data_IF_074654574451
#
_entry.id   IF_074654574451
#
_cell.length_a   1.000
_cell.length_b   1.000
_cell.length_c   1.000
_cell.angle_alpha   90.00
_cell.angle_beta   90.00
_cell.angle_gamma   90.00
#
_symmetry.space_group_name_H-M   'P 1'
#
loop_
_entity.id
_entity.type
_entity.pdbx_description
1 polymer ?
#
# COMPACT_ATOMS: atom_id res chain seq x y z
N UNK A 1 -34.00 -29.12 29.57
CA UNK A 1 -32.51 -29.10 29.94
C UNK A 1 -31.72 -29.22 28.73
N UNK A 2 -31.96 -30.09 27.57
CA UNK A 2 -31.52 -30.34 26.34
C UNK A 2 -31.17 -29.00 25.61
N UNK A 3 -32.32 -27.96 25.12
CA UNK A 3 -32.57 -27.12 24.60
C UNK A 3 -31.49 -25.75 25.15
N UNK A 4 -31.64 -25.61 26.56
CA UNK A 4 -30.58 -24.83 27.27
C UNK A 4 -29.34 -25.07 27.27
N UNK A 5 -28.64 -26.30 27.56
CA UNK A 5 -27.59 -26.68 26.98
C UNK A 5 -27.19 -26.47 25.25
N UNK A 6 -28.18 -26.62 24.83
CA UNK A 6 -27.41 -25.97 23.12
C UNK A 6 -27.46 -24.81 22.19
N UNK A 7 -28.17 -24.06 23.57
CA UNK A 7 -28.06 -22.38 23.42
C UNK A 7 -26.64 -21.82 23.90
N UNK A 8 -26.86 -22.37 25.16
CA UNK A 8 -25.04 -21.99 26.05
C UNK A 8 -24.32 -22.44 25.09
N UNK A 9 -24.20 -23.64 24.41
CA UNK A 9 -23.11 -24.13 23.75
C UNK A 9 -22.37 -23.42 22.52
N UNK A 10 -23.92 -23.14 21.51
CA UNK A 10 -23.99 -22.04 20.61
C UNK A 10 -23.42 -20.75 21.24
N UNK A 11 -24.02 -20.21 22.01
CA UNK A 11 -23.47 -18.74 22.91
C UNK A 11 -22.11 -18.58 23.03
N UNK A 12 -21.35 -19.98 23.58
CA UNK A 12 -20.23 -19.96 23.81
C UNK A 12 -19.09 -20.10 22.76
N UNK A 13 -19.71 -21.22 21.67
CA UNK A 13 -18.93 -20.98 19.77
C UNK A 13 -18.85 -19.59 19.09
N UNK A 14 -19.77 -18.81 19.47
CA UNK A 14 -19.74 -17.47 18.53
C UNK A 14 -18.79 -16.36 19.37
N UNK A 15 -18.66 -16.46 20.99
CA UNK A 15 -17.78 -15.75 21.71
C UNK A 15 -16.57 -16.01 21.69
N UNK A 16 -16.29 -17.18 21.34
CA UNK A 16 -15.15 -18.14 21.11
C UNK A 16 -14.21 -17.66 19.94
N UNK A 17 -15.51 -17.55 18.45
CA UNK A 17 -14.91 -17.61 17.19
C UNK A 17 -14.64 -15.95 17.31
N UNK A 18 -15.39 -14.90 17.98
CA UNK A 18 -15.23 -13.41 18.39
C UNK A 18 -13.55 -13.24 18.81
N UNK A 19 -13.61 -13.78 20.08
CA UNK A 19 -12.09 -13.48 20.57
C UNK A 19 -11.05 -14.30 20.24
N UNK A 20 -11.35 -15.32 18.92
CA UNK A 20 -10.04 -16.01 18.24
C UNK A 20 -9.07 -15.18 17.73
N UNK A 21 -9.24 -14.16 16.88
CA UNK A 21 -8.28 -12.86 16.31
C UNK A 21 -8.07 -12.27 17.08
N UNK A 22 -8.34 -12.07 18.29
CA UNK A 22 -7.81 -10.95 19.62
C UNK A 22 -6.46 -12.04 20.18
N UNK A 23 -6.92 -13.26 20.34
CA UNK A 23 -5.87 -14.23 21.12
C UNK A 23 -4.92 -14.59 20.31
N UNK A 24 -5.05 -14.76 18.57
CA UNK A 24 -4.14 -15.03 17.79
C UNK A 24 -3.06 -14.26 17.61
N UNK A 25 -3.44 -13.09 17.85
CA UNK A 25 -2.77 -11.82 17.54
C UNK A 25 -2.79 -11.36 15.94
N UNK A 26 -3.60 -11.84 15.07
CA UNK A 26 -4.08 -11.41 14.18
C UNK A 26 -3.99 -9.96 13.76
N UNK A 27 -2.79 -9.45 14.21
CA UNK A 27 -2.54 -8.11 13.94
C UNK A 27 -2.56 -7.92 12.85
N UNK A 28 -3.15 -6.95 11.78
CA UNK A 28 -2.79 -5.88 11.09
C UNK A 28 -1.79 -5.25 11.84
N UNK A 29 -0.53 -5.41 10.99
CA UNK A 29 0.81 -4.38 11.62
C UNK A 29 -0.07 -3.30 11.59
N UNK A 30 0.31 -2.90 13.19
CA UNK A 30 -0.01 -1.42 13.50
C UNK A 30 1.44 -1.11 13.84
N UNK A 31 2.34 -1.81 13.72
CA UNK A 31 3.85 -0.97 13.01
C UNK A 31 3.08 -0.09 12.03
N UNK A 32 2.71 1.09 12.35
CA UNK A 32 3.00 2.38 11.80
C UNK A 32 4.75 1.92 11.95
N UNK A 33 5.29 1.70 11.06
CA UNK A 33 6.71 2.04 11.17
C UNK A 33 6.63 3.61 11.90
N UNK A 34 7.61 3.33 12.81
CA UNK A 34 7.61 5.35 13.09
C UNK A 34 7.97 6.13 12.18
N UNK A 35 7.49 6.66 11.42
CA UNK A 35 7.70 7.38 10.20
C UNK A 35 8.30 8.81 10.65
N UNK A 36 9.07 8.31 11.31
CA UNK A 36 10.25 9.68 12.06
C UNK A 36 10.33 10.25 10.53
N UNK A 37 9.59 11.39 10.53
CA UNK A 37 9.25 11.96 9.28
C UNK A 37 11.21 12.52 9.00
N UNK A 38 11.14 12.18 7.59
CA UNK A 38 12.15 12.31 7.73
C UNK A 38 12.66 13.89 6.94
N UNK A 39 13.95 13.86 6.90
CA UNK A 39 14.56 15.89 7.04
C UNK A 39 13.83 16.41 5.70
N UNK A 40 13.71 15.44 4.72
CA UNK A 40 13.25 15.41 3.45
C UNK A 40 11.58 15.67 3.52
N UNK A 41 11.39 14.86 3.64
CA UNK A 41 9.12 14.78 4.12
C UNK A 41 8.89 16.17 4.55
N UNK A 42 9.55 16.50 5.72
CA UNK A 42 9.89 17.60 6.24
C UNK A 42 9.95 18.90 5.68
N UNK A 43 10.94 19.27 4.79
CA UNK A 43 11.35 20.20 3.88
C UNK A 43 10.12 20.49 3.15
N UNK A 44 9.81 19.50 2.63
CA UNK A 44 8.57 18.92 1.45
C UNK A 44 7.35 19.73 1.48
N UNK A 45 6.36 19.03 2.71
CA UNK A 45 5.94 19.82 3.77
C UNK A 45 5.54 21.23 4.27
N UNK A 46 7.10 21.65 4.37
CA UNK A 46 7.19 23.10 4.55
C UNK A 46 7.15 24.10 3.22
N UNK A 47 7.89 23.73 2.43
CA UNK A 47 7.25 24.24 1.07
C UNK A 47 6.56 24.26 0.75
N UNK A 48 5.63 23.13 0.68
CA UNK A 48 4.05 23.06 0.08
C UNK A 48 3.04 24.40 0.49
N UNK A 49 3.00 23.87 2.62
CA UNK A 49 2.48 24.93 3.31
C UNK A 49 2.68 26.38 2.70
N UNK A 50 3.98 26.47 2.79
CA UNK A 50 4.47 28.33 1.96
C UNK A 50 3.68 28.66 1.03
N UNK A 51 3.62 27.86 -0.11
CA UNK A 51 2.86 28.00 -0.99
C UNK A 51 1.61 28.03 -0.78
N UNK A 52 0.86 27.63 -0.07
CA UNK A 52 -0.67 27.40 0.03
C UNK A 52 -1.11 29.08 0.49
N UNK A 53 0.17 29.12 2.17
CA UNK A 53 -0.05 30.18 2.78
C UNK A 53 -0.04 31.63 1.69
N UNK A 54 0.81 32.21 0.93
CA UNK A 54 0.94 32.66 0.11
C UNK A 54 -0.20 32.79 -1.01
N UNK A 55 -0.96 31.81 -1.15
CA UNK A 55 -2.25 31.79 -2.28
C UNK A 55 -3.60 32.45 -1.24
N UNK A 56 -3.28 31.69 0.59
CA UNK A 56 -4.40 32.57 1.02
C UNK A 56 -4.12 33.98 1.42
N UNK A 57 -2.88 34.63 1.46
CA UNK A 57 -2.61 35.97 1.72
C UNK A 57 -3.01 36.92 0.37
N UNK A 58 -2.77 36.04 -0.91
CA UNK A 58 -3.59 36.79 -2.18
C UNK A 58 -4.96 36.82 -1.71
N UNK A 59 -5.69 35.84 -1.60
CA UNK A 59 -6.89 35.82 -1.51
C UNK A 59 -7.69 36.86 -0.50
N UNK A 60 -7.03 36.67 0.61
CA UNK A 60 -7.07 37.45 1.70
C UNK A 60 -6.73 39.43 1.50
N UNK A 61 -6.58 39.54 0.04
CA UNK A 61 -6.08 40.82 -0.44
C UNK A 61 -5.09 41.38 1.04
N UNK A 62 -4.14 40.72 1.08
CA UNK A 62 -2.81 41.18 1.77
C UNK A 62 -1.81 41.44 0.42
N UNK A 63 -1.72 40.79 -0.54
CA UNK A 63 -0.58 41.14 -1.53
C UNK A 63 -1.49 41.22 -2.81
N UNK A 64 -0.70 42.53 -3.41
CA UNK A 64 -1.15 42.66 -5.04
C UNK A 64 -0.63 41.51 -6.21
N UNK A 65 -1.13 41.59 -7.03
CA UNK A 65 -1.17 40.41 -8.59
C UNK A 65 0.21 40.29 -8.79
N UNK A 66 1.36 41.51 -8.42
CA UNK A 66 2.36 41.23 -9.21
C UNK A 66 3.35 40.52 -8.01
N UNK A 67 3.51 40.56 -6.65
CA UNK A 67 3.72 40.63 -5.94
C UNK A 67 3.75 38.74 -5.41
N UNK A 68 2.19 38.73 -5.45
CA UNK A 68 1.37 37.42 -5.67
C UNK A 68 2.36 36.45 -6.37
N UNK A 69 2.65 36.82 -7.78
CA UNK A 69 3.43 36.12 -8.76
C UNK A 69 4.57 35.85 -8.82
N UNK A 70 5.15 36.81 -8.37
CA UNK A 70 6.82 36.78 -8.03
C UNK A 70 6.85 35.55 -6.47
N UNK A 71 6.35 35.24 -5.15
CA UNK A 71 5.83 34.75 -4.60
C UNK A 71 6.41 33.38 -4.69
N UNK A 72 5.22 33.08 -5.87
CA UNK A 72 4.63 31.98 -5.74
C UNK A 72 5.36 31.42 -6.71
N UNK A 73 6.37 31.99 -7.71
CA UNK A 73 6.89 31.19 -8.64
C UNK A 73 8.47 31.08 -8.06
N UNK A 74 8.86 31.81 -6.83
CA UNK A 74 9.95 31.49 -5.92
C UNK A 74 9.38 30.66 -5.17
N UNK A 75 8.60 30.22 -4.13
CA UNK A 75 8.07 29.09 -3.89
C UNK A 75 7.32 27.62 -4.71
N UNK A 76 7.48 27.72 -5.93
CA UNK A 76 6.86 26.53 -6.56
C UNK A 76 8.23 26.23 -7.00
N UNK A 77 9.52 27.31 -6.94
CA UNK A 77 10.73 26.68 -7.47
C UNK A 77 11.17 25.34 -6.50
N UNK A 78 11.40 26.08 -5.31
CA UNK A 78 12.04 25.54 -3.46
C UNK A 78 11.10 24.29 -3.57
N UNK A 79 9.45 24.26 -3.76
CA UNK A 79 8.78 23.25 -3.16
C UNK A 79 9.27 22.39 -4.28
N UNK A 80 9.29 22.08 -5.76
CA UNK A 80 9.38 21.76 -6.94
C UNK A 80 10.80 20.83 -6.57
N UNK A 81 11.98 21.60 -5.53
CA UNK A 81 13.59 21.21 -5.33
C UNK A 81 13.24 20.17 -4.11
N UNK A 82 12.44 20.26 -3.12
CA UNK A 82 12.09 19.76 -2.25
C UNK A 82 11.35 18.31 -2.16
N UNK A 83 10.82 18.20 -3.24
CA UNK A 83 10.07 17.05 -3.96
C UNK A 83 11.06 15.85 -4.43
N UNK A 84 11.65 16.66 -5.45
CA UNK A 84 12.67 16.16 -5.74
C UNK A 84 13.81 15.39 -4.88
N UNK A 85 14.38 16.47 -3.91
CA UNK A 85 14.96 15.46 -2.37
C UNK A 85 14.20 14.48 -2.26
N UNK A 86 12.84 14.67 -1.77
CA UNK A 86 12.31 13.73 -0.82
C UNK A 86 12.11 12.17 -1.65
N UNK A 87 11.80 12.61 -3.00
CA UNK A 87 12.11 11.06 -4.28
C UNK A 87 13.44 10.73 -4.02
N UNK A 88 14.54 11.38 -4.43
CA UNK A 88 15.80 10.79 -4.84
C UNK A 88 15.93 9.91 -3.13
N UNK A 89 15.95 10.26 -2.05
CA UNK A 89 16.24 9.88 -0.45
C UNK A 89 15.19 8.34 -0.36
N UNK A 90 13.63 8.35 -0.84
CA UNK A 90 12.99 7.41 -1.07
C UNK A 90 14.18 6.27 -2.17
N UNK A 91 13.89 6.41 -3.40
CA UNK A 91 14.82 5.77 -4.57
C UNK A 91 15.98 5.17 -3.76
N UNK A 92 16.81 6.05 -3.07
CA UNK A 92 18.00 5.38 -2.62
C UNK A 92 18.06 4.64 -1.22
N UNK A 93 16.69 4.16 -0.70
CA UNK A 93 16.65 3.43 0.40
C UNK A 93 16.90 1.87 0.01
N UNK A 94 17.68 1.42 1.18
CA UNK A 94 17.68 -0.25 1.01
C UNK A 94 15.71 -1.36 1.09
N UNK A 95 15.30 -0.34 1.25
CA UNK A 95 13.48 -0.77 0.88
C UNK A 95 13.69 -1.33 -0.41
N UNK A 96 13.93 -0.22 -0.99
CA UNK A 96 13.80 -0.83 -2.52
C UNK A 96 15.00 -1.65 -2.83
N UNK A 97 16.07 -1.91 -2.78
CA UNK A 97 16.71 -2.87 -3.07
C UNK A 97 16.29 -4.52 -2.48
N UNK A 98 15.71 -4.38 -1.15
CA UNK A 98 15.13 -5.47 -0.66
C UNK A 98 13.69 -5.93 -0.96
N UNK A 99 13.38 -4.68 -1.25
CA UNK A 99 11.77 -5.32 -2.29
C UNK A 99 12.00 -5.55 -3.57
N UNK A 100 13.48 -5.00 -4.09
CA UNK A 100 13.36 -5.84 -5.84
C UNK A 100 14.32 -7.38 -5.50
N UNK A 101 14.76 -7.80 -4.80
CA UNK A 101 14.91 -8.80 -4.16
C UNK A 101 14.20 -9.88 -3.95
N UNK A 102 13.00 -9.76 -3.03
CA UNK A 102 11.55 -9.85 -3.11
C UNK A 102 11.17 -10.11 -4.03
N UNK A 103 10.61 -9.40 -4.65
CA UNK A 103 10.28 -9.62 -6.21
C UNK A 103 11.12 -10.84 -6.92
N UNK A 104 11.97 -10.52 -7.06
CA UNK A 104 13.26 -11.70 -7.92
C UNK A 104 12.58 -12.87 -7.44
N UNK A 105 12.53 -13.33 -6.21
CA UNK A 105 12.81 -14.20 -5.47
C UNK A 105 11.43 -14.96 -5.71
N UNK A 106 10.23 -14.42 -5.31
CA UNK A 106 8.59 -14.39 -5.74
C UNK A 106 8.81 -14.93 -7.22
N UNK A 107 9.19 -14.01 -8.09
CA UNK A 107 9.26 -14.16 -9.61
C UNK A 107 9.73 -15.95 -10.15
N UNK A 108 11.27 -15.92 -9.43
CA UNK A 108 11.83 -17.29 -9.60
C UNK A 108 11.04 -18.42 -8.86
N UNK A 109 10.15 -18.39 -8.05
CA UNK A 109 9.10 -19.48 -7.44
C UNK A 109 8.15 -19.64 -8.40
N UNK A 110 7.58 -18.74 -9.05
CA UNK A 110 6.48 -18.97 -9.80
C UNK A 110 7.25 -19.47 -11.56
N UNK A 111 8.41 -19.18 -11.76
CA UNK A 111 9.13 -20.02 -13.18
C UNK A 111 8.50 -21.10 -13.57
N UNK A 112 8.45 -22.44 -12.33
CA UNK A 112 8.13 -23.12 -12.63
C UNK A 112 6.29 -23.69 -13.16
N UNK A 113 5.77 -22.48 -12.41
CA UNK A 113 4.08 -22.78 -12.89
C UNK A 113 3.54 -22.56 -14.86
N UNK A 114 2.61 -22.78 -14.53
CA UNK A 114 1.68 -22.58 -15.86
C UNK A 114 0.49 -21.24 -16.05
N UNK A 115 0.89 -20.46 -17.16
CA UNK A 115 0.31 -19.65 -17.14
C UNK A 115 -1.12 -19.75 -17.89
N UNK A 116 -2.30 -19.01 -17.38
CA UNK A 116 -3.50 -19.37 -17.56
C UNK A 116 -3.67 -18.42 -19.22
N UNK A 117 -4.45 -19.50 -20.44
CA UNK A 117 -4.80 -18.20 -21.53
C UNK A 117 -5.72 -17.39 -21.50
N UNK A 118 -6.09 -17.62 -20.64
CA UNK A 118 -7.63 -16.81 -20.60
C UNK A 118 -6.94 -15.37 -19.95
N UNK A 119 -6.83 -15.60 -18.66
CA UNK A 119 -6.20 -14.28 -17.74
C UNK A 119 -5.20 -13.96 -16.99
N UNK A 120 -4.47 -14.69 -17.74
CA UNK A 120 -2.72 -14.58 -17.89
C UNK A 120 -2.06 -14.62 -16.47
N UNK A 121 -3.47 -14.99 -15.68
CA UNK A 121 -3.08 -16.04 -13.74
C UNK A 121 -1.94 -17.21 -14.27
N UNK A 122 -0.58 -16.90 -13.45
CA UNK A 122 -0.03 -17.14 -13.54
C UNK A 122 -0.21 -18.72 -11.75
N UNK A 123 -0.09 -20.16 -12.58
CA UNK A 123 -0.57 -20.73 -11.57
C UNK A 123 0.62 -21.60 -11.11
N UNK A 124 0.56 -22.76 -10.05
CA UNK A 124 1.64 -23.63 -9.99
C UNK A 124 1.57 -24.60 -10.71
N UNK A 125 2.61 -25.66 -11.00
CA UNK A 125 2.98 -26.83 -11.19
C UNK A 125 2.04 -27.66 -11.32
N UNK A 126 1.16 -28.15 -12.60
CA UNK A 126 0.66 -29.17 -12.11
C UNK A 126 -1.21 -28.87 -12.22
N UNK A 127 -0.93 -27.74 -11.78
CA UNK A 127 -2.59 -27.13 -11.38
C UNK A 127 -3.64 -27.14 -12.96
N UNK A 128 -4.44 -27.91 -12.48
CA UNK A 128 -5.38 -28.65 -13.44
C UNK A 128 -6.87 -27.66 -13.95
N UNK A 129 -6.90 -26.40 -13.11
CA UNK A 129 -7.88 -25.18 -13.02
C UNK A 129 -6.56 -24.18 -12.71
N UNK A 130 -7.18 -22.87 -13.28
CA UNK A 130 -6.90 -21.65 -12.86
C UNK A 130 -6.96 -21.23 -11.68
N UNK A 131 -6.52 -20.97 -10.07
CA UNK A 131 -7.21 -19.93 -9.38
C UNK A 131 -7.59 -19.08 -9.26
N UNK A 132 -7.34 -17.95 -10.34
CA UNK A 132 -8.03 -17.33 -10.33
C UNK A 132 -9.26 -16.60 -11.47
N UNK A 133 -9.69 -17.40 -12.41
CA UNK A 133 -10.54 -17.76 -13.15
C UNK A 133 -11.41 -18.73 -13.49
N UNK A 134 -11.08 -20.41 -13.29
CA UNK A 134 -11.54 -21.38 -13.03
C UNK A 134 -11.37 -22.16 -14.23
N UNK A 135 -10.28 -21.41 -15.29
CA UNK A 135 -9.94 -21.92 -16.56
C UNK A 135 -9.10 -23.42 -16.62
N UNK A 136 -10.10 -24.14 -17.15
CA UNK A 136 -9.22 -25.53 -17.29
C UNK A 136 -7.45 -25.54 -18.34
N UNK A 137 -6.57 -26.17 -17.07
CA UNK A 137 -5.34 -25.54 -17.87
C UNK A 137 -4.26 -26.71 -18.34
N UNK A 138 -5.31 -28.13 -17.85
CA UNK A 138 -4.68 -29.29 -18.43
C UNK A 138 -5.42 -29.53 -19.98
N UNK A 139 -4.35 -29.32 -21.44
CA UNK A 139 -5.11 -30.44 -22.24
C UNK A 139 -5.16 -31.95 -21.82
N UNK A 140 -6.23 -32.59 -22.18
CA UNK A 140 -6.48 -34.03 -22.09
C UNK A 140 -6.71 -34.47 -20.81
N UNK A 141 -8.10 -33.77 -20.03
CA UNK A 141 -8.86 -34.90 -19.19
C UNK A 141 -10.07 -35.20 -20.17
N UNK A 142 -9.54 -36.24 -21.50
CA UNK A 142 -10.22 -37.52 -22.08
C UNK A 142 -11.14 -38.06 -21.02
N UNK A 143 -12.16 -38.23 -21.26
CA UNK A 143 -13.75 -39.12 -20.38
C UNK A 143 -13.78 -40.21 -21.74
#
# INVERSE_FOLDING_TARGET
>A
MTLYLGVTLVAAAVVLFILQPVVNGIHASLERADDEMTETEARKRVALLALRDVEYDFLAGKLDERDYHSLKNELTAEALAALEDDEASKAGGDINETLEAEIIKLREGFSDGVTCPSCLYTNDKGSLFCSACGLALAETVAG
#
